data_IF_864348959102
#
_entry.id   IF_864348959102
#
_cell.length_a   1.000
_cell.length_b   1.000
_cell.length_c   1.000
_cell.angle_alpha   90.00
_cell.angle_beta   90.00
_cell.angle_gamma   90.00
#
_symmetry.space_group_name_H-M   'P 1'
#
loop_
_entity.id
_entity.type
_entity.pdbx_description
1 polymer ?
#
# COMPACT_ATOMS: atom_id res chain seq x y z
N UNK A 1 8.59 -11.48 17.38
CA UNK A 1 7.22 -10.52 16.49
C UNK A 1 8.35 -9.04 17.35
N UNK A 2 9.44 -9.48 17.16
CA UNK A 2 10.23 -8.27 17.11
C UNK A 2 10.63 -7.05 16.35
N UNK A 3 10.14 -5.94 16.54
CA UNK A 3 10.39 -4.70 15.26
C UNK A 3 8.69 -4.33 15.13
N UNK A 4 7.46 -5.05 14.82
CA UNK A 4 6.89 -3.82 14.40
C UNK A 4 6.13 -2.67 15.13
N UNK A 5 7.02 -2.84 16.50
CA UNK A 5 6.73 -1.23 16.74
C UNK A 5 7.10 -0.07 15.87
N UNK A 6 8.54 -0.29 15.63
CA UNK A 6 9.51 0.53 14.27
C UNK A 6 8.31 0.68 13.24
N UNK A 7 7.66 -0.34 12.87
CA UNK A 7 6.89 -0.01 11.43
C UNK A 7 5.94 0.87 11.60
N UNK A 8 5.47 0.86 12.83
CA UNK A 8 4.09 1.32 13.33
C UNK A 8 4.79 3.10 13.62
N UNK A 9 5.93 3.28 14.36
CA UNK A 9 6.02 4.17 14.71
C UNK A 9 6.90 5.30 13.72
N UNK A 10 7.07 4.59 12.37
CA UNK A 10 7.70 4.62 10.79
C UNK A 10 6.04 5.38 10.10
N UNK A 11 5.14 4.51 10.27
CA UNK A 11 4.45 4.94 9.82
C UNK A 11 3.49 6.70 10.34
N UNK A 12 3.09 6.26 11.56
CA UNK A 12 3.18 7.44 12.20
C UNK A 12 3.73 8.99 12.16
N UNK A 13 5.29 8.76 12.32
CA UNK A 13 6.22 9.58 12.04
C UNK A 13 5.60 10.29 10.92
N UNK A 14 5.74 10.01 10.00
CA UNK A 14 5.12 10.36 8.76
C UNK A 14 3.74 10.53 8.20
N UNK A 15 3.02 11.08 9.35
CA UNK A 15 1.99 11.12 9.47
C UNK A 15 0.45 10.42 9.13
N UNK A 16 0.99 8.93 8.74
CA UNK A 16 0.15 8.12 8.33
C UNK A 16 -0.68 7.76 9.47
N UNK A 17 -2.22 7.72 9.45
CA UNK A 17 -2.99 7.84 10.64
C UNK A 17 -3.67 6.37 10.50
N UNK A 18 -3.94 6.08 9.12
CA UNK A 18 -4.46 4.98 9.10
C UNK A 18 -4.01 3.73 7.71
N UNK A 19 -3.94 2.11 7.64
CA UNK A 19 -3.68 1.57 6.56
C UNK A 19 -4.47 0.67 6.05
N UNK A 20 -4.22 -0.20 4.96
CA UNK A 20 -4.82 -1.16 4.89
C UNK A 20 -3.80 -2.51 4.60
N UNK A 21 -3.59 -3.20 5.30
CA UNK A 21 -3.07 -4.24 5.43
C UNK A 21 -3.31 -5.34 4.44
N UNK A 22 -2.70 -5.93 3.06
CA UNK A 22 -3.19 -6.31 2.07
C UNK A 22 -2.78 -8.08 2.31
N UNK A 23 -2.06 -8.29 2.99
CA UNK A 23 -1.45 -9.75 2.77
C UNK A 23 -0.65 -10.12 3.94
N UNK A 24 -1.61 -10.74 5.48
CA UNK A 24 -0.56 -10.96 6.45
C UNK A 24 -1.33 -12.43 6.93
N UNK A 25 0.28 -12.67 7.80
CA UNK A 25 -0.38 -14.01 8.58
C UNK A 25 -1.50 -14.04 9.77
N UNK A 26 -2.38 -14.63 9.93
CA UNK A 26 -3.31 -14.72 11.16
C UNK A 26 -2.64 -15.80 12.02
N UNK A 27 -3.16 -15.87 13.58
CA UNK A 27 -3.35 -14.35 13.93
C UNK A 27 -2.98 -13.28 14.01
N UNK A 28 -1.96 -12.94 13.83
CA UNK A 28 -1.10 -11.88 14.02
C UNK A 28 -0.97 -10.32 13.51
N UNK A 29 -1.59 -10.16 12.72
CA UNK A 29 -1.89 -9.00 11.90
C UNK A 29 -3.84 -8.42 12.75
N UNK A 30 -4.66 -9.46 12.96
CA UNK A 30 -5.80 -9.15 14.00
C UNK A 30 -5.63 -9.22 15.16
N UNK A 31 -4.13 -9.82 16.33
CA UNK A 31 -3.97 -9.31 17.24
C UNK A 31 -3.35 -8.26 17.23
N UNK A 32 -2.32 -7.31 16.42
CA UNK A 32 -2.30 -6.17 16.45
C UNK A 32 -2.99 -4.98 16.06
N UNK A 33 -3.95 -5.58 15.14
CA UNK A 33 -5.06 -4.49 15.10
C UNK A 33 -6.22 -4.27 16.38
N UNK A 34 -6.30 -5.21 16.97
CA UNK A 34 -6.77 -5.36 18.37
C UNK A 34 -6.01 -4.73 19.60
N UNK A 35 -4.93 -4.87 19.59
CA UNK A 35 -4.20 -4.10 20.64
C UNK A 35 -3.93 -2.39 20.60
N UNK A 36 -4.22 -1.93 19.12
CA UNK A 36 -4.20 -1.06 18.47
C UNK A 36 -5.44 -0.11 18.79
N UNK A 37 -6.35 -0.86 18.81
CA UNK A 37 -7.37 -0.44 18.90
C UNK A 37 -8.24 -0.20 20.01
N UNK A 38 -7.44 -1.09 21.21
CA UNK A 38 -7.71 -0.85 22.41
C UNK A 38 -6.79 -0.27 23.24
N UNK A 39 -6.31 0.91 22.54
CA UNK A 39 -4.86 1.92 23.02
C UNK A 39 -3.51 1.19 23.83
N UNK A 40 -3.57 -0.31 23.64
CA UNK A 40 -1.96 -0.99 24.12
C UNK A 40 -1.14 -0.59 23.50
N UNK A 41 -0.69 -0.42 22.17
CA UNK A 41 0.17 -0.09 21.00
C UNK A 41 -0.04 1.15 20.54
N UNK A 42 0.90 2.12 20.10
CA UNK A 42 0.20 2.86 19.22
C UNK A 42 0.88 1.99 18.39
N UNK A 43 0.13 3.04 17.49
CA UNK A 43 0.19 2.73 15.66
C UNK A 43 -1.37 3.30 15.32
N UNK A 44 -0.89 3.47 13.57
CA UNK A 44 -2.05 3.85 12.93
C UNK A 44 -3.41 3.17 12.96
N UNK A 45 -4.70 3.44 12.55
CA UNK A 45 -5.68 1.95 12.42
C UNK A 45 -5.69 1.40 11.31
N UNK A 46 -5.76 -0.51 11.27
CA UNK A 46 -5.27 -1.26 10.52
C UNK A 46 -6.83 -2.02 9.88
N UNK A 47 -6.88 -1.70 8.79
CA UNK A 47 -8.15 -2.32 7.84
C UNK A 47 -6.51 -3.18 7.51
N UNK A 48 -7.62 -4.53 7.26
CA UNK A 48 -7.27 -6.09 7.01
C UNK A 48 -7.97 -6.99 6.01
N UNK A 49 -7.11 -6.88 4.98
CA UNK A 49 -6.90 -8.41 4.55
C UNK A 49 -6.86 -9.86 4.77
N UNK A 50 -6.12 -9.95 5.75
CA UNK A 50 -5.31 -11.22 6.43
C UNK A 50 -4.61 -12.11 5.12
N UNK A 51 -5.00 -13.25 5.00
CA UNK A 51 -4.45 -14.34 4.30
C UNK A 51 -4.94 -13.76 2.64
N UNK A 52 -3.49 -13.45 1.93
CA UNK A 52 -4.22 -13.83 0.38
C UNK A 52 -4.47 -14.98 0.19
N UNK A 53 -5.59 -14.54 -0.89
CA UNK A 53 -6.31 -16.01 -1.75
C UNK A 53 -5.89 -16.30 -2.90
N UNK A 54 -4.66 -17.21 -3.05
CA UNK A 54 -4.21 -17.64 -4.76
C UNK A 54 -4.15 -18.68 -4.82
N UNK A 55 -3.58 -18.90 -6.25
CA UNK A 55 -3.58 -20.37 -6.85
C UNK A 55 -2.89 -20.86 -6.63
N UNK A 56 -2.74 -22.13 -6.97
CA UNK A 56 -1.98 -23.64 -6.43
C UNK A 56 -0.81 -23.69 -5.99
N UNK A 57 0.19 -22.57 -6.83
CA UNK A 57 1.42 -22.60 -7.26
C UNK A 57 1.11 -20.88 -6.43
N UNK A 58 1.19 -20.36 -5.20
CA UNK A 58 1.25 -19.07 -4.14
C UNK A 58 2.31 -18.59 -4.30
N UNK A 59 2.33 -17.09 -4.57
CA UNK A 59 3.13 -16.29 -5.17
C UNK A 59 4.13 -16.25 -3.99
N UNK A 60 3.16 -15.90 -2.37
CA UNK A 60 3.38 -15.77 -1.50
C UNK A 60 3.13 -17.08 -0.41
N UNK A 61 3.39 -18.52 -0.33
CA UNK A 61 2.99 -19.21 0.20
C UNK A 61 2.97 -19.55 1.56
N UNK A 62 3.59 -18.21 2.85
CA UNK A 62 3.47 -18.16 4.04
C UNK A 62 2.07 -17.55 4.57
N UNK A 63 1.70 -16.69 3.58
CA UNK A 63 0.86 -15.73 3.87
C UNK A 63 -0.60 -15.78 3.11
N UNK A 64 -0.46 -17.10 2.38
CA UNK A 64 -1.90 -17.54 1.57
C UNK A 64 -2.39 -18.86 1.59
N UNK A 65 -4.22 -18.95 1.70
CA UNK A 65 -4.90 -19.62 1.12
C UNK A 65 -4.71 -20.48 -0.03
N UNK A 66 -4.35 -21.33 -0.05
CA UNK A 66 -4.04 -22.30 -1.77
C UNK A 66 -5.63 -22.44 -2.44
N UNK A 67 -6.23 -21.71 -3.49
CA UNK A 67 -7.41 -22.69 -3.72
C UNK A 67 -6.85 -23.10 -5.12
N UNK A 68 -7.03 -24.20 -5.34
CA UNK A 68 -7.08 -25.24 -6.30
C UNK A 68 -8.58 -25.86 -6.95
N UNK A 69 -9.36 -25.16 -5.87
CA UNK A 69 -10.88 -25.68 -6.52
C UNK A 69 -11.94 -25.03 -5.77
N UNK A 70 -13.06 -24.72 -6.78
CA UNK A 70 -14.29 -24.06 -6.39
C UNK A 70 -14.89 -24.34 -4.37
N UNK A 71 -14.54 -25.50 -4.55
CA UNK A 71 -15.07 -26.74 -3.64
C UNK A 71 -14.43 -25.86 -2.05
N UNK A 72 -13.30 -25.36 -1.72
CA UNK A 72 -12.44 -24.77 -1.05
C UNK A 72 -13.02 -23.38 -0.75
N UNK A 73 -13.11 -22.63 -1.63
CA UNK A 73 -13.59 -21.29 -1.53
C UNK A 73 -14.85 -21.13 -0.14
N UNK A 74 -16.13 -21.77 0.43
CA UNK A 74 -17.01 -21.13 1.35
C UNK A 74 -16.09 -21.41 2.52
N UNK A 75 -15.45 -22.50 2.95
CA UNK A 75 -14.21 -22.78 3.63
C UNK A 75 -13.28 -21.39 4.22
N UNK A 76 -12.86 -21.05 3.12
CA UNK A 76 -11.79 -20.11 2.98
C UNK A 76 -12.65 -18.38 3.55
N UNK A 77 -13.82 -18.42 2.79
CA UNK A 77 -14.57 -17.30 3.19
C UNK A 77 -14.73 -16.66 4.56
N UNK A 78 -15.29 -17.85 4.79
CA UNK A 78 -15.73 -18.50 6.45
C UNK A 78 -15.04 -17.84 7.12
N UNK A 79 -13.93 -18.42 7.12
CA UNK A 79 -12.22 -18.36 8.12
C UNK A 79 -12.14 -16.71 8.25
N UNK A 80 -12.11 -15.98 6.94
CA UNK A 80 -11.72 -14.46 6.87
C UNK A 80 -13.28 -14.01 7.32
N UNK A 81 -14.10 -14.34 7.36
CA UNK A 81 -15.21 -13.59 8.20
C UNK A 81 -14.88 -13.51 9.68
N UNK A 82 -15.11 -15.04 10.12
CA UNK A 82 -14.62 -15.71 11.40
C UNK A 82 -13.60 -14.48 11.95
N UNK A 83 -12.49 -13.85 11.12
CA UNK A 83 -11.33 -13.46 11.26
C UNK A 83 -11.48 -11.67 11.63
N UNK A 84 -13.18 -11.39 11.15
CA UNK A 84 -13.49 -10.14 10.77
C UNK A 84 -12.53 -9.13 9.87
N UNK A 85 -11.95 -10.05 8.44
CA UNK A 85 -11.48 -9.08 7.86
C UNK A 85 -12.41 -7.63 6.77
N UNK A 86 -11.38 -7.00 6.41
CA UNK A 86 -12.84 -5.70 6.00
C UNK A 86 -12.48 -5.70 4.25
N UNK A 87 -11.63 -6.61 4.08
CA UNK A 87 -11.52 -7.04 2.50
C UNK A 87 -11.41 -8.54 2.45
N UNK A 88 -11.18 -8.84 1.24
CA UNK A 88 -10.67 -10.27 0.76
C UNK A 88 -9.91 -9.99 -0.31
N UNK A 89 -8.38 -10.06 -0.34
CA UNK A 89 -7.08 -10.33 -1.21
C UNK A 89 -7.40 -11.24 -2.01
N UNK A 90 -7.42 -11.09 -3.29
CA UNK A 90 -7.11 -12.45 -4.36
C UNK A 90 -5.79 -11.84 -5.51
N UNK A 91 -5.03 -13.06 -6.14
CA UNK A 91 -3.83 -12.55 -5.90
C UNK A 91 -3.98 -13.61 -7.44
N UNK A 92 -2.24 -13.53 -7.86
CA UNK A 92 -2.78 -13.70 -9.37
C UNK A 92 -2.45 -15.08 -9.94
N UNK A 93 -2.57 -15.89 -9.05
CA UNK A 93 -2.21 -17.37 -9.54
C UNK A 93 -4.15 -17.57 -9.66
N UNK A 94 -4.96 -17.32 -9.05
CA UNK A 94 -6.49 -17.20 -9.83
C UNK A 94 -6.65 -17.31 -10.97
N UNK A 95 -7.76 -18.87 -11.82
CA UNK A 95 -8.18 -18.20 -12.63
C UNK A 95 -9.27 -17.72 -12.84
N UNK A 96 -9.85 -16.98 -14.03
CA UNK A 96 -11.34 -16.41 -13.81
C UNK A 96 -12.28 -16.78 -13.11
N UNK A 97 -12.61 -18.11 -13.49
CA UNK A 97 -13.27 -19.21 -12.66
C UNK A 97 -13.23 -19.20 -11.17
N UNK A 98 -12.45 -19.03 -10.85
CA UNK A 98 -11.67 -18.91 -8.91
C UNK A 98 -11.94 -18.12 -8.83
N UNK A 99 -11.55 -16.92 -9.24
CA UNK A 99 -11.84 -15.69 -9.02
C UNK A 99 -13.20 -15.13 -9.13
N UNK A 100 -13.91 -16.00 -10.15
CA UNK A 100 -15.90 -15.29 -10.31
C UNK A 100 -16.15 -16.01 -9.01
N UNK A 101 -15.72 -17.46 -9.00
CA UNK A 101 -16.28 -18.48 -7.55
C UNK A 101 -15.95 -17.12 -6.44
N UNK A 102 -14.86 -16.98 -5.83
CA UNK A 102 -14.61 -16.03 -4.82
C UNK A 102 -15.45 -14.94 -4.73
N UNK A 103 -15.69 -13.98 -5.56
CA UNK A 103 -16.73 -12.95 -5.73
C UNK A 103 -17.79 -13.12 -5.12
N UNK A 104 -18.18 -13.88 -5.66
CA UNK A 104 -19.54 -14.98 -5.35
C UNK A 104 -19.33 -15.09 -4.21
N UNK A 105 -19.12 -16.11 -3.17
CA UNK A 105 -18.84 -16.70 -1.93
C UNK A 105 -18.89 -15.15 -1.14
N UNK A 106 -17.60 -14.52 -1.44
CA UNK A 106 -17.28 -13.57 -0.45
C UNK A 106 -18.56 -12.12 -0.41
N UNK A 107 -19.09 -12.09 -1.33
CA UNK A 107 -20.68 -11.08 -1.27
C UNK A 107 -21.69 -11.99 -0.62
N UNK A 108 -21.68 -13.07 -0.58
CA UNK A 108 -22.85 -13.70 0.35
C UNK A 108 -22.72 -13.04 1.83
N UNK A 109 -21.41 -12.99 2.09
CA UNK A 109 -20.47 -12.31 3.53
C UNK A 109 -20.28 -11.32 3.46
N UNK A 110 -20.93 -10.12 2.84
CA UNK A 110 -20.23 -8.85 2.56
C UNK A 110 -19.68 -8.49 2.41
N UNK A 111 -18.05 -9.28 1.84
CA UNK A 111 -17.30 -8.53 1.85
C UNK A 111 -16.81 -8.60 0.46
N UNK A 112 -16.12 -7.48 -0.15
CA UNK A 112 -15.76 -7.55 -0.65
C UNK A 112 -14.15 -7.84 -1.34
N UNK A 113 -13.55 -8.10 -2.80
CA UNK A 113 -13.07 -8.90 -3.22
C UNK A 113 -11.56 -7.34 -3.78
N UNK A 114 -10.82 -7.45 -3.35
CA UNK A 114 -9.79 -6.68 -4.30
C UNK A 114 -8.57 -7.33 -4.80
N UNK A 115 -8.26 -6.91 -5.93
CA UNK A 115 -7.36 -8.28 -6.22
C UNK A 115 -6.11 -7.26 -7.42
N UNK A 116 -5.10 -8.32 -7.19
CA UNK A 116 -4.15 -8.09 -8.18
C UNK A 116 -3.83 -9.50 -9.22
N UNK A 117 -4.09 -9.17 -10.17
CA UNK A 117 -3.89 -9.74 -11.37
C UNK A 117 -2.98 -9.43 -12.76
N UNK A 118 -2.04 -10.66 -12.74
CA UNK A 118 -1.35 -10.04 -14.17
C UNK A 118 -1.53 -11.04 -15.22
N UNK A 119 -2.17 -11.92 -15.00
CA UNK A 119 -2.77 -12.58 -16.04
C UNK A 119 -4.14 -12.79 -16.62
N UNK A 120 -5.38 -11.92 -16.31
CA UNK A 120 -6.27 -11.64 -16.46
C UNK A 120 -6.52 -10.25 -17.37
N UNK A 121 -7.04 -10.32 -18.26
CA UNK A 121 -7.20 -8.62 -18.66
C UNK A 121 -7.96 -7.66 -17.78
N UNK A 122 -8.22 -6.66 -17.53
CA UNK A 122 -9.15 -5.42 -17.02
C UNK A 122 -10.33 -5.55 -17.31
N UNK A 123 -10.66 -6.23 -18.36
CA UNK A 123 -12.26 -5.84 -18.22
C UNK A 123 -12.93 -7.22 -17.45
N UNK A 124 -12.39 -8.44 -18.34
CA UNK A 124 -12.27 -9.42 -18.05
C UNK A 124 -12.29 -9.83 -16.38
N UNK A 125 -11.32 -8.97 -15.63
CA UNK A 125 -11.42 -9.36 -14.19
C UNK A 125 -12.17 -8.50 -13.34
N UNK A 126 -12.82 -7.19 -13.81
CA UNK A 126 -13.97 -6.47 -13.22
C UNK A 126 -15.38 -7.36 -13.68
N UNK A 127 -15.34 -7.56 -14.85
CA UNK A 127 -16.48 -8.79 -14.96
C UNK A 127 -16.56 -9.92 -13.75
N UNK A 128 -16.10 -10.60 -13.40
CA UNK A 128 -16.04 -11.13 -12.07
C UNK A 128 -16.99 -10.42 -11.07
N UNK A 129 -16.83 -9.03 -10.83
CA UNK A 129 -17.27 -8.02 -9.83
C UNK A 129 -16.77 -7.95 -8.83
N UNK A 130 -15.20 -7.68 -8.55
CA UNK A 130 -14.25 -7.56 -8.48
C UNK A 130 -14.67 -5.67 -7.32
N UNK A 131 -14.18 -5.40 -6.74
CA UNK A 131 -14.84 -4.34 -6.25
C UNK A 131 -13.52 -3.14 -6.12
N UNK A 132 -11.83 -3.81 -6.69
CA UNK A 132 -11.36 -2.44 -6.18
C UNK A 132 -9.75 -3.33 -7.11
N UNK A 133 -8.86 -2.84 -7.87
CA UNK A 133 -7.39 -3.18 -8.14
C UNK A 133 -6.60 -2.82 -7.24
N UNK A 134 -5.44 -3.96 -6.82
CA UNK A 134 -4.71 -3.34 -5.46
C UNK A 134 -3.50 -2.99 -5.92
N UNK A 135 -3.26 -2.48 -7.68
CA UNK A 135 -1.98 -1.93 -7.75
C UNK A 135 -2.47 -1.24 -9.76
N UNK A 136 -2.04 -0.34 -9.34
CA UNK A 136 -2.46 0.11 -11.24
C UNK A 136 -1.01 0.00 -12.07
N UNK A 137 -0.97 -1.36 -12.79
CA UNK A 137 0.11 -1.77 -13.19
C UNK A 137 0.42 -1.57 -15.03
N UNK A 138 0.45 -2.00 -15.59
CA UNK A 138 0.85 -2.38 -17.26
C UNK A 138 0.01 -3.32 -17.85
N UNK A 139 -0.51 -3.36 -19.42
CA UNK A 139 0.00 -2.64 -20.12
C UNK A 139 -1.29 -1.34 -19.74
N UNK A 140 -1.51 -0.42 -20.86
CA UNK A 140 -2.65 0.50 -20.49
C UNK A 140 -3.30 0.01 -20.60
N UNK A 141 -4.93 0.79 -19.66
CA UNK A 141 -5.91 0.17 -19.25
C UNK A 141 -7.15 0.50 -20.88
N UNK A 142 -7.67 -0.74 -21.14
CA UNK A 142 -8.30 -0.22 -22.11
C UNK A 142 -9.64 1.06 -22.29
N UNK A 143 -10.10 1.59 -23.04
CA UNK A 143 -11.45 2.35 -22.79
C UNK A 143 -12.46 1.58 -22.27
N UNK A 144 -12.93 -0.08 -22.66
CA UNK A 144 -13.92 -0.44 -22.28
C UNK A 144 -13.78 -1.07 -20.95
N UNK A 145 -12.31 -1.02 -20.28
CA UNK A 145 -11.65 -1.38 -18.99
C UNK A 145 -12.51 0.12 -17.88
N UNK A 146 -12.17 1.09 -18.13
CA UNK A 146 -12.22 2.48 -17.57
C UNK A 146 -13.78 2.32 -17.83
N UNK A 147 -14.49 2.20 -18.87
CA UNK A 147 -16.10 2.62 -18.90
C UNK A 147 -16.88 1.30 -17.44
N UNK A 148 -16.31 -0.26 -17.73
CA UNK A 148 -16.86 -1.00 -16.68
C UNK A 148 -16.52 -0.96 -14.99
N UNK A 149 -15.20 -0.23 -15.02
CA UNK A 149 -14.84 0.60 -13.82
C UNK A 149 -15.93 1.54 -13.63
N UNK A 150 -16.46 2.67 -14.27
CA UNK A 150 -17.10 3.60 -14.19
C UNK A 150 -18.20 3.41 -13.52
N UNK A 151 -19.28 2.17 -14.60
CA UNK A 151 -20.62 1.50 -14.32
C UNK A 151 -20.27 0.93 -13.00
N UNK A 152 -19.64 0.35 -12.67
CA UNK A 152 -19.45 -0.67 -11.68
C UNK A 152 -18.96 -0.42 -10.34
N UNK A 153 -18.51 1.10 -10.13
CA UNK A 153 -18.18 1.79 -9.10
C UNK A 153 -16.59 1.00 -8.38
N UNK A 154 -16.17 0.11 -9.35
CA UNK A 154 -14.86 -0.36 -9.26
C UNK A 154 -13.44 0.50 -9.21
N UNK A 155 -12.64 0.63 -7.62
CA UNK A 155 -12.00 1.23 -7.23
C UNK A 155 -10.77 0.80 -7.43
N UNK A 156 -9.72 1.56 -7.51
CA UNK A 156 -8.05 1.47 -7.75
C UNK A 156 -7.64 1.45 -6.66
N UNK A 157 -6.02 1.32 -5.94
CA UNK A 157 -5.16 1.64 -5.06
C UNK A 157 -3.75 1.84 -6.37
N UNK A 158 -2.87 3.17 -6.24
CA UNK A 158 -2.05 3.34 -6.69
C UNK A 158 -0.72 2.03 -6.14
N UNK A 159 0.37 2.67 -6.73
CA UNK A 159 1.57 1.73 -5.87
C UNK A 159 2.58 2.29 -6.84
N UNK A 160 2.91 3.77 -7.49
CA UNK A 160 3.95 3.60 -8.32
C UNK A 160 5.67 3.98 -7.99
N UNK A 161 5.00 4.24 -6.41
CA UNK A 161 6.98 4.56 -5.33
C UNK A 161 7.10 2.87 -5.77
N UNK A 162 6.44 1.74 -5.61
CA UNK A 162 7.19 0.12 -5.67
C UNK A 162 7.51 0.06 -7.18
N UNK A 163 6.89 0.38 -7.98
CA UNK A 163 6.88 0.48 -9.80
C UNK A 163 8.42 0.96 -10.18
N UNK A 164 8.51 2.23 -9.79
CA UNK A 164 9.73 3.23 -9.28
C UNK A 164 11.20 2.10 -9.12
N UNK A 165 10.88 1.36 -7.54
CA UNK A 165 11.83 1.01 -7.14
C UNK A 165 12.17 -0.51 -7.93
N UNK A 166 11.38 -0.87 -8.97
CA UNK A 166 11.82 -1.91 -9.95
C UNK A 166 12.80 -0.93 -10.94
N UNK A 167 12.62 0.30 -11.50
CA UNK A 167 13.24 0.88 -12.44
C UNK A 167 14.61 1.51 -11.36
N UNK A 168 14.75 1.30 -10.74
CA UNK A 168 15.58 1.98 -9.61
C UNK A 168 16.02 3.48 -9.67
N UNK A 169 15.22 3.72 -10.39
CA UNK A 169 15.05 5.60 -10.53
C UNK A 169 15.41 6.21 -9.53
N UNK A 170 14.94 6.00 -8.17
CA UNK A 170 15.26 6.75 -6.60
C UNK A 170 16.10 6.18 -6.40
N UNK A 171 16.94 5.36 -6.51
CA UNK A 171 18.62 5.26 -5.61
C UNK A 171 18.93 5.61 -6.75
N UNK A 172 19.42 6.39 -7.79
CA UNK A 172 20.23 7.51 -8.52
C UNK A 172 20.61 8.55 -7.88
N UNK A 173 19.64 9.03 -6.81
CA UNK A 173 19.80 10.47 -5.81
C UNK A 173 19.28 9.55 -4.78
N UNK A 174 20.22 9.25 -4.02
CA UNK A 174 20.84 9.00 -2.43
C UNK A 174 20.05 10.26 -1.54
N UNK A 175 20.05 11.73 -1.88
CA UNK A 175 19.88 12.54 -0.34
C UNK A 175 18.32 12.54 0.17
N UNK A 176 17.54 11.68 -0.27
CA UNK A 176 16.22 11.17 0.29
C UNK A 176 16.81 10.54 1.76
N UNK A 177 17.58 9.66 1.64
CA UNK A 177 18.06 9.12 3.04
C UNK A 177 18.74 9.37 4.03
N UNK A 178 18.85 10.51 3.51
CA UNK A 178 19.32 11.84 4.66
C UNK A 178 17.98 12.37 5.27
N UNK A 179 16.86 12.30 4.51
CA UNK A 179 15.60 13.39 5.19
C UNK A 179 15.42 12.74 6.47
N UNK A 180 14.18 13.95 7.08
CA UNK A 180 13.98 13.22 8.57
C UNK A 180 13.23 12.49 8.33
N UNK A 181 11.98 12.27 7.78
CA UNK A 181 11.16 11.29 7.09
C UNK A 181 11.68 9.70 7.06
N UNK A 182 12.96 9.40 6.82
CA UNK A 182 13.70 8.30 6.66
C UNK A 182 14.54 8.21 7.37
N UNK A 183 15.77 8.80 8.17
CA UNK A 183 16.59 8.96 8.28
C UNK A 183 16.44 8.68 10.13
N UNK A 184 15.14 9.64 10.47
CA UNK A 184 15.05 9.01 11.89
C UNK A 184 14.57 7.70 12.18
N UNK A 185 13.69 7.34 11.63
CA UNK A 185 13.05 6.36 11.80
C UNK A 185 13.12 4.70 11.14
N UNK A 186 14.72 4.78 10.12
CA UNK A 186 15.03 3.90 10.17
C UNK A 186 16.50 3.56 10.59
N UNK A 187 16.96 2.20 11.20
CA UNK A 187 18.37 2.11 11.74
C UNK A 187 19.30 1.93 10.71
N UNK A 188 20.48 2.98 10.98
CA UNK A 188 21.43 3.46 10.37
C UNK A 188 22.03 2.64 9.16
N UNK A 189 22.37 0.82 9.77
CA UNK A 189 22.44 -0.13 8.88
C UNK A 189 22.09 -0.48 7.74
N UNK A 190 20.69 -0.25 7.79
CA UNK A 190 19.78 -0.60 6.92
C UNK A 190 20.09 0.73 5.65
N UNK A 191 20.12 2.04 6.29
CA UNK A 191 20.76 2.70 5.27
C UNK A 191 21.66 2.80 4.64
N UNK A 192 22.92 2.37 5.31
CA UNK A 192 24.20 2.13 4.69
C UNK A 192 24.23 1.01 4.12
N UNK A 193 23.12 -0.49 4.17
CA UNK A 193 23.10 -1.73 3.03
C UNK A 193 22.76 -1.33 1.92
N UNK A 194 21.36 -0.05 1.90
CA UNK A 194 20.94 0.72 0.51
C UNK A 194 21.60 1.36 0.04
N UNK A 195 23.01 2.06 0.49
CA UNK A 195 23.65 3.01 -0.34
C UNK A 195 24.83 2.25 -0.58
N UNK A 196 25.27 1.06 -0.23
CA UNK A 196 25.73 0.17 -0.81
C UNK A 196 25.45 -0.81 -1.91
N UNK A 197 24.13 -1.12 -1.50
CA UNK A 197 23.28 -2.02 -2.93
C UNK A 197 23.26 -0.56 -4.29
N UNK A 198 22.94 0.72 -4.17
CA UNK A 198 22.61 1.38 -5.10
C UNK A 198 24.03 1.84 -5.85
N UNK A 199 25.01 1.74 -4.80
CA UNK A 199 26.63 2.05 -5.58
C UNK A 199 27.24 0.74 -6.20
N UNK A 200 26.43 -0.27 -6.50
CA UNK A 200 26.80 -1.29 -7.21
C UNK A 200 26.68 -0.70 -8.76
N UNK A 201 27.27 -1.39 -9.62
CA UNK A 201 27.14 -0.85 -11.56
C UNK A 201 25.87 -2.38 -11.71
N UNK A 202 25.23 -2.03 -12.28
CA UNK A 202 24.38 -2.76 -12.61
C UNK A 202 25.09 -4.04 -14.05
N UNK A 203 24.30 -5.15 -13.48
CA UNK A 203 24.54 -6.02 -14.55
C UNK A 203 23.50 -5.55 -15.79
N UNK A 204 24.03 -5.92 -17.34
CA UNK A 204 23.04 -6.14 -18.30
C UNK A 204 22.00 -6.26 -18.13
N UNK A 205 21.77 -7.45 -17.47
CA UNK A 205 20.43 -8.54 -17.17
C UNK A 205 19.47 -7.28 -16.57
N UNK A 206 20.24 -6.47 -14.97
CA UNK A 206 19.90 -5.37 -14.31
C UNK A 206 19.68 -4.15 -14.95
N UNK A 207 20.15 -4.12 -15.59
CA UNK A 207 20.30 -2.54 -16.68
C UNK A 207 18.69 -2.92 -17.70
N UNK A 208 18.73 -3.81 -18.07
CA UNK A 208 17.28 -4.34 -19.02
C UNK A 208 16.27 -4.32 -18.08
N UNK A 209 16.14 -4.82 -16.81
CA UNK A 209 15.08 -4.93 -16.04
C UNK A 209 14.47 -3.71 -15.35
N UNK A 210 15.75 -2.84 -15.19
CA UNK A 210 15.35 -1.39 -15.00
C UNK A 210 14.75 -0.51 -15.95
N UNK A 211 15.32 -0.83 -17.34
CA UNK A 211 14.44 -0.02 -18.49
C UNK A 211 13.30 -0.80 -18.56
N UNK A 212 13.32 -1.62 -18.22
CA UNK A 212 11.18 -2.10 -18.27
C UNK A 212 10.61 -1.66 -17.33
N UNK A 213 11.07 -1.87 -16.24
CA UNK A 213 10.64 -1.27 -14.85
C UNK A 213 9.92 0.39 -14.81
N UNK A 214 11.12 1.21 -15.44
CA UNK A 214 10.77 2.59 -15.96
C UNK A 214 9.46 2.77 -17.10
N UNK A 215 9.42 2.04 -18.03
CA UNK A 215 8.27 1.89 -19.00
C UNK A 215 7.43 1.51 -18.06
N UNK A 216 7.00 0.54 -17.19
CA UNK A 216 6.16 -0.31 -16.72
C UNK A 216 6.03 0.78 -15.65
N UNK A 217 6.32 1.87 -15.07
CA UNK A 217 5.95 3.37 -14.39
C UNK A 217 5.33 4.35 -15.10
N UNK A 218 5.98 4.51 -16.27
CA UNK A 218 5.30 5.23 -16.95
C UNK A 218 4.07 5.06 -17.81
N UNK A 219 3.67 4.09 -17.67
CA UNK A 219 2.46 3.36 -18.07
C UNK A 219 1.63 3.44 -17.13
N UNK A 220 2.06 3.03 -15.64
CA UNK A 220 1.37 3.01 -14.47
C UNK A 220 0.89 5.09 -14.47
N UNK A 221 1.24 5.48 -14.66
CA UNK A 221 1.15 7.03 -14.55
C UNK A 221 0.18 7.63 -15.73
N UNK A 222 0.65 6.88 -16.57
CA UNK A 222 -0.82 7.36 -17.82
C UNK A 222 -1.77 6.82 -17.38
N UNK A 223 -1.69 5.09 -16.72
CA UNK A 223 -3.31 4.85 -16.58
C UNK A 223 -4.14 5.38 -15.21
N UNK A 224 -3.18 5.61 -13.89
CA UNK A 224 -3.31 6.35 -12.99
C UNK A 224 -4.33 8.21 -13.55
N UNK A 225 -3.82 8.79 -14.72
CA UNK A 225 -3.60 10.05 -15.20
C UNK A 225 -5.44 10.01 -15.61
N UNK A 226 -5.34 8.72 -16.44
CA UNK A 226 -6.71 8.45 -17.58
C UNK A 226 -8.00 8.34 -16.44
N UNK A 227 -7.64 6.89 -15.15
CA UNK A 227 -8.78 6.54 -13.85
C UNK A 227 -8.82 7.96 -13.13
N UNK A 228 -8.63 8.70 -13.12
CA UNK A 228 -8.23 10.70 -12.08
C UNK A 228 -9.58 11.03 -13.10
N UNK A 229 -8.93 10.87 -14.50
CA UNK A 229 -10.24 11.85 -15.27
C UNK A 229 -11.31 11.28 -15.89
N UNK A 230 -11.20 9.79 -15.59
CA UNK A 230 -12.55 9.01 -16.07
C UNK A 230 -13.46 9.25 -14.74
N UNK A 231 -13.27 10.18 -13.49
CA UNK A 231 -13.81 10.18 -12.19
C UNK A 231 -13.91 8.44 -11.07
N UNK A 232 -13.08 8.14 -11.56
CA UNK A 232 -12.78 6.35 -10.99
C UNK A 232 -12.16 6.98 -9.59
N UNK A 233 -12.45 6.43 -8.70
CA UNK A 233 -11.64 6.64 -7.01
C UNK A 233 -10.79 5.50 -7.11
N UNK A 234 -9.44 6.59 -7.01
CA UNK A 234 -8.24 6.21 -6.81
C UNK A 234 -7.66 6.22 -5.52
N UNK A 235 -7.27 5.32 -4.87
CA UNK A 235 -6.19 5.87 -3.45
C UNK A 235 -5.01 5.49 -3.23
N UNK A 236 -4.28 6.12 -2.65
CA UNK A 236 -3.20 6.00 -2.26
C UNK A 236 -2.47 4.25 -1.97
N UNK A 237 -1.59 3.48 -2.60
CA UNK A 237 -0.65 2.55 -1.87
C UNK A 237 0.53 2.70 -2.17
N UNK A 238 1.37 2.03 -1.49
CA UNK A 238 2.61 2.03 -1.33
C UNK A 238 3.18 0.70 -1.63
N UNK A 239 2.81 -0.59 -1.44
CA UNK A 239 3.33 -1.59 -1.29
C UNK A 239 4.85 -1.61 -0.41
N UNK A 240 4.71 -1.29 0.49
CA UNK A 240 6.34 -0.99 1.49
C UNK A 240 6.12 -2.00 2.27
N UNK A 241 7.60 -2.65 1.95
CA UNK A 241 8.85 -1.91 2.03
C UNK A 241 9.47 -2.75 0.61
N UNK A 242 10.03 -2.13 0.07
CA UNK A 242 11.06 -1.85 -0.94
C UNK A 242 11.95 -1.08 -1.24
N UNK A 243 12.96 -1.56 -2.15
CA UNK A 243 14.59 -0.39 -1.94
C UNK A 243 14.07 0.63 -2.40
N UNK A 244 13.73 1.72 -1.04
CA UNK A 244 14.13 3.03 -2.01
C UNK A 244 12.39 3.56 -1.65
N UNK A 245 11.27 2.29 -0.92
CA UNK A 245 10.21 2.54 -0.36
C UNK A 245 9.97 1.99 0.62
N UNK A 246 9.71 3.33 1.75
CA UNK A 246 10.15 3.31 3.20
C UNK A 246 8.27 3.47 3.57
N UNK A 247 8.33 2.47 4.35
CA UNK A 247 7.16 2.50 5.67
C UNK A 247 6.66 3.88 6.06
N UNK A 248 5.73 4.92 5.97
CA UNK A 248 5.29 5.73 6.04
C UNK A 248 6.12 7.31 4.82
N UNK A 249 7.01 7.13 4.77
CA UNK A 249 7.56 7.80 4.07
C UNK A 249 7.27 7.78 1.98
N UNK A 250 7.41 6.23 2.31
CA UNK A 250 6.59 6.24 0.93
C UNK A 250 5.38 6.64 0.65
N UNK A 251 4.63 6.95 1.26
CA UNK A 251 2.73 7.85 0.38
C UNK A 251 3.84 9.64 0.60
N UNK A 252 4.60 9.77 0.98
CA UNK A 252 4.76 11.40 0.48
C UNK A 252 5.78 11.07 -0.76
N UNK A 253 6.86 9.80 -1.34
CA UNK A 253 7.18 9.74 -2.57
C UNK A 253 5.81 9.15 -3.19
N UNK A 254 4.62 8.52 -2.92
CA UNK A 254 3.34 8.51 -4.42
C UNK A 254 2.69 9.24 -4.71
N UNK A 255 2.82 10.62 -3.68
CA UNK A 255 1.86 11.76 -3.68
C UNK A 255 2.61 12.36 -4.58
N UNK A 256 4.14 12.79 -4.81
CA UNK A 256 4.77 13.75 -5.52
C UNK A 256 4.35 12.32 -7.41
N UNK A 257 4.89 11.17 -7.26
CA UNK A 257 4.58 10.80 -8.36
C UNK A 257 3.84 10.55 -9.14
N UNK A 258 2.19 10.88 -8.03
CA UNK A 258 0.91 11.18 -8.45
C UNK A 258 0.69 12.34 -9.26
N UNK A 259 1.66 13.58 -8.80
CA UNK A 259 1.83 14.95 -9.47
C UNK A 259 2.81 14.92 -10.86
N UNK A 260 3.68 13.82 -10.72
CA UNK A 260 4.41 13.49 -11.76
C UNK A 260 3.22 12.61 -13.31
N UNK A 261 2.25 11.91 -12.56
CA UNK A 261 1.60 11.60 -13.55
C UNK A 261 0.48 12.44 -14.25
N UNK A 262 0.70 13.62 -13.56
CA UNK A 262 -0.51 14.80 -14.12
C UNK A 262 -1.36 15.64 -13.41
N UNK A 263 -1.35 15.09 -12.11
CA UNK A 263 -2.60 14.96 -10.78
C UNK A 263 -1.87 16.62 -10.23
N UNK A 264 -3.20 17.38 -9.96
CA UNK A 264 -3.08 18.67 -9.31
C UNK A 264 -2.66 17.85 -7.97
N UNK A 265 -1.66 18.86 -6.98
CA UNK A 265 -1.14 18.50 -5.71
C UNK A 265 -3.16 18.33 -4.60
N UNK A 266 -3.69 18.90 -5.00
CA UNK A 266 -4.65 18.35 -3.59
C UNK A 266 -5.73 17.58 -4.80
N UNK A 267 -5.52 16.99 -6.08
CA UNK A 267 -5.87 15.65 -6.20
C UNK A 267 -5.15 14.51 -5.85
N UNK A 268 -3.79 14.75 -5.67
CA UNK A 268 -3.20 14.12 -5.20
C UNK A 268 -3.23 13.66 -3.47
N UNK A 269 -3.48 14.52 -2.79
CA UNK A 269 -3.69 14.71 -1.49
C UNK A 269 -4.96 14.27 -1.53
N UNK A 270 -6.15 14.00 -2.12
CA UNK A 270 -7.44 13.46 -1.72
C UNK A 270 -7.23 12.00 -2.20
N UNK A 271 -6.71 11.61 -2.84
CA UNK A 271 -6.17 9.93 -3.17
C UNK A 271 -5.58 9.27 -2.05
N UNK A 272 -4.93 9.85 -1.20
CA UNK A 272 -4.36 9.57 0.51
C UNK A 272 -5.16 9.79 1.25
N UNK A 273 -6.10 10.58 1.19
CA UNK A 273 -7.55 10.78 1.90
C UNK A 273 -8.65 10.80 1.83
N UNK A 274 -9.53 11.26 1.27
CA UNK A 274 -11.35 11.40 0.92
C UNK A 274 -11.20 9.83 0.27
N UNK A 275 -10.33 9.51 -1.22
CA UNK A 275 -10.66 8.59 -1.60
C UNK A 275 -10.31 7.29 -0.91
N UNK A 276 -9.06 7.12 0.49
CA UNK A 276 -8.93 6.44 0.58
C UNK A 276 -10.01 5.78 1.74
N UNK A 277 -10.77 6.57 1.96
CA UNK A 277 -12.18 6.60 2.91
C UNK A 277 -12.89 5.90 2.07
N UNK A 278 -13.06 6.27 1.03
CA UNK A 278 -14.24 5.92 0.08
C UNK A 278 -13.93 4.43 -0.46
N UNK A 279 -12.64 4.19 -1.02
CA UNK A 279 -12.29 2.83 -0.70
C UNK A 279 -12.56 1.99 0.05
N UNK A 280 -12.81 2.46 1.59
CA UNK A 280 -12.96 1.50 2.28
C UNK A 280 -14.54 1.10 2.89
N UNK A 281 -15.20 2.46 2.13
CA UNK A 281 -16.56 2.68 2.36
C UNK A 281 -16.84 3.04 4.07
N UNK A 282 -15.87 3.71 4.37
CA UNK A 282 -15.80 4.41 6.15
C UNK A 282 -16.19 6.19 5.92
N UNK A 283 -17.05 6.50 6.38
CA UNK A 283 -17.73 7.91 6.14
C UNK A 283 -17.20 8.67 7.51
N UNK A 284 -16.58 8.04 8.83
CA UNK A 284 -15.97 8.59 9.85
C UNK A 284 -14.37 9.05 9.73
N UNK A 285 -14.14 9.33 8.51
CA UNK A 285 -12.59 9.83 7.73
C UNK A 285 -12.25 10.21 6.91
N UNK A 286 -10.99 10.42 6.46
CA UNK A 286 -10.89 10.71 5.25
C UNK A 286 -11.16 12.55 4.80
N UNK A 287 -11.79 13.64 5.68
CA UNK A 287 -12.19 14.56 5.18
C UNK A 287 -12.28 15.39 6.57
N UNK A 288 -12.15 16.76 6.49
CA UNK A 288 -12.07 17.74 7.72
C UNK A 288 -13.42 17.89 8.07
N UNK A 289 -14.51 17.59 8.90
CA UNK A 289 -15.52 17.82 9.52
C UNK A 289 -16.27 17.38 10.60
N UNK A 290 -17.49 18.29 11.01
CA UNK A 290 -17.77 18.00 12.65
C UNK A 290 -18.40 16.43 12.70
N UNK A 291 -18.06 15.76 13.37
CA UNK A 291 -18.47 14.42 13.89
C UNK A 291 -17.35 13.34 13.13
N UNK A 292 -16.49 13.41 12.11
CA UNK A 292 -15.15 12.63 11.99
C UNK A 292 -14.32 13.49 12.98
N UNK A 293 -13.69 11.81 12.56
CA UNK A 293 -12.11 11.48 13.26
C UNK A 293 -11.29 12.78 13.37
N UNK A 294 -10.85 12.81 14.49
CA UNK A 294 -9.27 14.24 14.48
C UNK A 294 -8.64 13.46 14.26
N UNK A 295 -7.99 12.66 13.10
CA UNK A 295 -6.45 12.36 12.80
C UNK A 295 -6.37 13.28 11.72
N UNK A 296 -5.56 14.08 11.81
CA UNK A 296 -4.87 15.35 11.25
C UNK A 296 -3.38 15.71 11.17
N UNK A 297 -2.88 16.00 9.94
CA UNK A 297 -1.39 16.85 10.15
C UNK A 297 -1.45 18.17 9.74
N UNK A 298 -0.36 19.12 10.73
CA UNK A 298 -0.42 20.41 10.34
C UNK A 298 1.03 20.35 10.01
N UNK A 299 1.32 20.84 8.59
CA UNK A 299 1.94 20.61 7.45
C UNK A 299 2.90 22.42 7.57
N UNK A 300 3.82 22.77 7.40
CA UNK A 300 4.68 23.33 7.51
C UNK A 300 4.62 24.17 5.52
N UNK A 301 4.22 25.11 4.97
CA UNK A 301 4.54 25.29 3.59
C UNK A 301 3.05 25.11 2.95
N UNK A 302 2.78 24.90 1.63
CA UNK A 302 1.31 24.89 0.64
C UNK A 302 1.59 23.53 0.11
N UNK A 303 1.28 22.61 0.80
CA UNK A 303 1.29 21.73 0.05
C UNK A 303 0.02 21.36 -1.05
N UNK A 304 -1.21 21.88 -0.92
CA UNK A 304 -2.39 22.70 -2.14
C UNK A 304 -1.45 23.08 -3.08
N UNK A 305 -0.43 23.60 -3.57
CA UNK A 305 0.66 23.84 -4.89
C UNK A 305 1.71 23.10 -4.57
N UNK A 306 2.18 22.82 -3.39
CA UNK A 306 4.00 22.55 -3.35
C UNK A 306 3.82 20.71 -3.02
N UNK A 307 3.17 19.56 -3.40
CA UNK A 307 3.57 18.71 -2.68
C UNK A 307 4.37 17.95 -2.42
N UNK A 308 5.37 18.19 -2.26
CA UNK A 308 6.48 18.33 -1.56
C UNK A 308 6.59 19.07 -0.09
N UNK A 309 5.90 19.77 0.31
CA UNK A 309 5.58 20.36 1.40
C UNK A 309 4.92 19.41 2.35
N UNK A 310 3.98 18.12 2.03
CA UNK A 310 3.78 17.33 2.49
C UNK A 310 4.84 16.86 3.36
N UNK A 311 5.93 16.86 3.05
CA UNK A 311 6.84 16.19 4.02
C UNK A 311 7.46 16.89 5.31
N UNK A 312 7.13 18.23 4.97
CA UNK A 312 7.57 19.05 6.40
C UNK A 312 6.13 18.90 7.59
N UNK A 313 6.12 17.80 8.41
CA UNK A 313 4.96 17.77 9.52
C UNK A 313 5.78 18.81 10.37
N UNK A 314 4.75 19.29 11.02
CA UNK A 314 4.74 20.13 12.12
C UNK A 314 4.57 19.07 13.48
N UNK A 315 3.05 19.19 13.13
CA UNK A 315 2.24 18.39 13.88
C UNK A 315 1.09 16.93 13.33
N UNK A 316 1.41 15.79 14.27
CA UNK A 316 0.48 14.68 13.80
C UNK A 316 -0.42 14.47 14.65
N UNK A 317 -1.70 14.67 14.65
CA UNK A 317 -2.61 14.41 15.85
C UNK A 317 -3.32 12.97 15.48
N UNK A 318 -3.38 12.48 16.12
CA UNK A 318 -4.38 10.57 16.22
C UNK A 318 -5.25 10.89 16.98
N UNK A 319 -6.65 10.48 16.78
CA UNK A 319 -7.74 10.49 17.85
C UNK A 319 -8.21 11.39 18.81
N UNK A 320 -7.62 12.50 18.01
CA UNK A 320 -7.66 13.99 18.70
C UNK A 320 -6.43 14.64 19.72
N UNK A 321 -5.34 13.54 19.61
CA UNK A 321 -4.22 13.79 20.83
C UNK A 321 -3.08 13.99 19.68
N UNK A 322 -2.62 15.16 20.15
CA UNK A 322 -0.55 15.54 19.50
C UNK A 322 0.12 14.39 19.94
N UNK A 323 0.82 13.84 18.43
CA UNK A 323 1.44 12.86 19.09
C UNK A 323 2.57 13.11 19.58
N UNK A 324 3.94 12.87 20.36
CA UNK A 324 5.09 13.47 20.50
C UNK A 324 5.90 12.77 19.62
N UNK A 325 6.44 13.20 18.08
CA UNK A 325 7.21 12.76 17.14
C UNK A 325 8.06 12.13 17.30
N UNK A 326 9.06 13.03 18.44
CA UNK A 326 10.54 12.76 18.97
C UNK A 326 10.45 11.34 19.35
N UNK A 327 9.58 10.77 20.13
CA UNK A 327 9.04 9.56 21.07
C UNK A 327 9.04 8.18 19.94
N UNK A 328 8.87 8.57 18.21
CA UNK A 328 8.52 7.69 17.41
C UNK A 328 9.79 7.54 16.52
N UNK A 329 10.72 8.24 16.71
CA UNK A 329 12.32 8.28 16.56
C UNK A 329 12.79 6.23 16.57
N UNK A 330 14.03 6.55 15.38
CA UNK A 330 14.18 5.15 16.04
C UNK A 330 15.53 4.97 17.14
N UNK A 331 15.36 4.18 17.80
CA UNK A 331 15.97 4.43 19.08
C UNK A 331 16.78 2.66 19.52
N UNK A 332 17.69 2.82 19.46
CA UNK A 332 18.45 1.06 19.22
C UNK A 332 18.88 0.63 20.64
N UNK A 333 18.37 1.33 21.68
CA UNK A 333 17.94 0.48 23.24
C UNK A 333 16.60 -0.11 22.86
N UNK A 334 15.72 0.62 22.37
CA UNK A 334 14.30 -0.09 22.46
C UNK A 334 14.46 -0.74 21.19
N UNK A 335 14.56 -1.02 20.32
CA UNK A 335 14.62 -1.92 19.32
C UNK A 335 16.01 -2.81 19.37
N UNK A 336 15.87 -3.42 19.89
CA UNK A 336 17.39 -4.71 20.28
C UNK A 336 17.63 -5.88 19.36
N UNK A 337 17.53 -5.48 17.99
CA UNK A 337 17.11 -7.20 17.26
C UNK A 337 16.86 -6.29 15.69
N UNK A 338 17.22 -5.97 15.44
CA UNK A 338 17.59 -6.00 13.81
C UNK A 338 18.91 -5.94 13.85
N UNK A 339 19.88 -7.32 14.26
CA UNK A 339 20.74 -8.19 13.31
C UNK A 339 20.16 -8.47 12.25
N UNK A 340 20.94 -7.74 11.19
CA UNK A 340 20.61 -8.35 9.87
C UNK A 340 21.10 -9.93 9.62
N UNK A 341 20.04 -10.49 10.26
CA UNK A 341 21.04 -12.51 9.83
C UNK A 341 21.38 -12.28 8.47
N UNK A 342 22.52 -12.37 8.27
CA UNK A 342 23.36 -12.64 7.38
C UNK A 342 22.92 -13.58 5.91
N UNK A 343 21.60 -13.78 5.97
CA UNK A 343 20.92 -14.91 5.02
C UNK A 343 20.27 -14.60 3.92
N UNK A 344 20.26 -12.52 3.55
CA UNK A 344 19.90 -12.41 2.65
C UNK A 344 21.19 -12.12 1.55
N UNK A 345 22.43 -12.08 2.10
CA UNK A 345 23.16 -12.42 1.04
C UNK A 345 23.74 -13.53 0.21
N UNK A 346 23.10 -14.74 0.43
CA UNK A 346 23.02 -16.25 -0.30
C UNK A 346 21.98 -16.67 -0.67
N UNK A 347 21.22 -15.90 -1.60
CA UNK A 347 20.37 -17.36 -2.95
C UNK A 347 20.44 -16.43 -3.75
#
# INVERSE_FOLDING_TARGET
MLGYQRYLNSLLYAGVTTVLDMGNVHPYIQQLRHEIAAGRILGPRIYLAGPVMDGPDPFWPPISYVVSSEAQLPSYVNQLKMARVDVVKAYVGLSERLLTGLVREASKESLRVFVHSWSLGSADVIRTGIAAFAHVGSPLISDEAVRLMRERGVASITTLATLESFSQRRLDKLAFLSAPLVAQVTPPQFLAALRTFAAKAPTPAESTARARGLVQLQTAMRNVKQLVDSEIVVAVGTDAPYPGVFLGEGVHRELELLVEAGLTPLQAISTATRNAALLMKDTTWGTIAVGKRADLLIINGDPAHHIADTRDIETVILRGQVLNRKKLEFDPKSDPGFEIAGSIARE
#
